data_IF_305576569750
#
_entry.id   IF_305576569750
#
_cell.length_a   1.000
_cell.length_b   1.000
_cell.length_c   1.000
_cell.angle_alpha   90.00
_cell.angle_beta   90.00
_cell.angle_gamma   90.00
#
_symmetry.space_group_name_H-M   'P 1'
#
loop_
_entity.id
_entity.type
_entity.pdbx_description
1 polymer ?
#
# COMPACT_ATOMS: atom_id res chain seq x y z
N UNK A 1 20.77 -0.69 3.23
CA UNK A 1 19.57 -0.35 3.78
C UNK A 1 18.36 -0.80 2.95
N UNK A 2 17.82 -1.99 3.63
CA UNK A 2 16.41 -2.73 2.87
C UNK A 2 15.42 -1.75 2.79
N UNK A 3 15.41 -1.39 1.19
CA UNK A 3 14.01 -0.82 0.53
C UNK A 3 13.10 -1.89 1.01
N UNK A 4 11.98 -0.69 1.25
CA UNK A 4 10.21 -1.93 1.40
C UNK A 4 10.11 -1.62 0.02
N UNK A 5 10.12 -2.86 -0.59
CA UNK A 5 10.05 -3.31 -1.77
C UNK A 5 8.80 -4.13 -2.31
N UNK A 6 7.57 -3.55 -1.82
CA UNK A 6 6.07 -4.24 -1.93
C UNK A 6 5.59 -4.64 -0.93
N UNK A 7 6.46 -4.95 0.34
CA UNK A 7 5.77 -5.49 1.17
C UNK A 7 4.01 -4.62 1.52
N UNK A 8 4.07 -3.06 1.34
CA UNK A 8 3.38 -2.49 1.91
C UNK A 8 2.09 -2.76 0.89
N UNK A 9 2.96 -2.66 -0.60
CA UNK A 9 1.80 -2.86 -1.51
C UNK A 9 1.04 -3.87 -1.41
N UNK A 10 1.42 -5.08 -1.42
CA UNK A 10 0.69 -6.53 -1.32
C UNK A 10 -0.25 -6.58 0.04
N UNK A 11 -0.43 -6.06 1.07
CA UNK A 11 -1.05 -5.54 2.18
C UNK A 11 -1.95 -4.54 1.74
N UNK A 12 -1.64 -3.43 1.24
CA UNK A 12 -2.37 -2.43 0.46
C UNK A 12 -3.76 -3.33 -0.76
N UNK A 13 -3.16 -4.32 -1.27
CA UNK A 13 -4.11 -4.71 -2.25
C UNK A 13 -5.53 -5.85 -1.66
N UNK A 14 -4.62 -6.38 -0.22
CA UNK A 14 -5.41 -7.19 0.29
C UNK A 14 -6.56 -6.60 0.81
N UNK A 15 -6.59 -5.60 1.75
CA UNK A 15 -6.89 -4.19 2.45
C UNK A 15 -8.23 -3.88 1.44
N UNK A 16 -8.07 -2.72 0.40
CA UNK A 16 -8.31 -2.67 -0.60
C UNK A 16 -9.39 -4.07 -1.57
N UNK A 17 -9.27 -4.90 -1.12
CA UNK A 17 -9.94 -6.51 -1.83
C UNK A 17 -11.14 -6.07 -1.06
N UNK A 18 -10.74 -6.43 0.60
CA UNK A 18 -11.79 -6.52 1.59
C UNK A 18 -12.55 -5.04 1.95
N UNK A 19 -12.44 -4.01 1.44
CA UNK A 19 -13.12 -2.65 1.69
C UNK A 19 -13.27 -2.77 0.17
N UNK A 20 -13.34 -3.45 -0.94
CA UNK A 20 -14.00 -3.43 -2.13
C UNK A 20 -15.26 -4.35 -1.85
N UNK A 21 -14.70 -5.65 -1.53
CA UNK A 21 -15.94 -6.64 -1.08
C UNK A 21 -17.07 -6.19 0.13
N UNK A 22 -16.75 -5.03 1.08
CA UNK A 22 -17.66 -4.88 1.94
C UNK A 22 -18.87 -3.66 1.34
N UNK A 23 -18.18 -2.76 -0.29
CA UNK A 23 -19.01 -1.78 -0.38
C UNK A 23 -19.89 -2.45 -1.49
N UNK A 24 -19.32 -3.54 -2.16
CA UNK A 24 -19.57 -3.78 -3.30
C UNK A 24 -19.42 -3.53 -4.54
N UNK A 25 -18.06 -2.88 -4.30
CA UNK A 25 -17.44 -2.33 -5.60
C UNK A 25 -15.71 -2.98 -5.27
N UNK A 26 -15.58 -3.66 -6.27
CA UNK A 26 -15.06 -5.12 -5.98
C UNK A 26 -13.30 -4.03 -6.76
N UNK A 27 -13.75 -3.69 -8.29
CA UNK A 27 -12.96 -3.00 -8.78
C UNK A 27 -12.35 -1.55 -8.37
N UNK A 28 -13.48 -1.21 -7.65
CA UNK A 28 -12.61 0.36 -6.63
C UNK A 28 -11.97 -0.11 -5.58
N UNK A 29 -12.41 -0.89 -5.39
CA UNK A 29 -11.72 -1.06 -3.76
C UNK A 29 -10.17 -1.44 -4.19
N UNK A 30 -9.39 -2.48 -5.57
CA UNK A 30 -8.82 -3.04 -5.90
C UNK A 30 -8.09 -1.75 -6.10
N UNK A 31 -8.18 -1.15 -7.09
CA UNK A 31 -7.83 0.12 -7.29
C UNK A 31 -6.90 1.15 -6.56
N UNK A 32 -8.05 1.39 -5.29
CA UNK A 32 -7.33 1.82 -3.67
C UNK A 32 -6.39 1.64 -3.10
N UNK A 33 -6.62 -0.16 -2.84
CA UNK A 33 -5.89 -0.69 -2.16
C UNK A 33 -4.67 -0.77 -3.26
N UNK A 34 -4.13 -1.10 -4.28
CA UNK A 34 -2.97 -0.94 -5.11
C UNK A 34 -2.36 0.79 -5.13
N UNK A 35 -3.17 1.60 -5.07
CA UNK A 35 -2.72 3.32 -5.11
C UNK A 35 -1.97 3.40 -3.63
N UNK A 36 -3.18 3.25 -2.43
CA UNK A 36 -2.34 3.21 -0.90
C UNK A 36 -0.98 1.82 -0.80
N UNK A 37 -1.23 0.93 -1.03
CA UNK A 37 -0.11 0.08 -0.87
C UNK A 37 1.22 0.94 -1.57
N UNK A 38 1.46 1.10 -2.53
CA UNK A 38 2.56 1.73 -3.30
C UNK A 38 3.13 3.32 -2.72
N UNK A 39 2.01 3.94 -2.57
CA UNK A 39 2.39 5.49 -2.07
C UNK A 39 2.50 5.27 -0.27
N UNK A 40 1.98 3.72 0.83
CA UNK A 40 3.19 3.61 1.59
C UNK A 40 4.18 2.73 1.55
N UNK A 41 4.64 2.08 0.39
CA UNK A 41 6.23 1.59 0.32
C UNK A 41 7.10 2.86 0.26
N UNK A 42 6.68 3.88 -1.26
CA UNK A 42 7.32 5.11 -0.93
C UNK A 42 7.40 5.88 0.46
N UNK A 43 6.20 6.55 0.97
CA UNK A 43 6.35 6.45 2.20
C UNK A 43 7.16 6.02 3.31
N UNK A 44 7.40 4.50 3.18
CA UNK A 44 8.28 4.27 4.27
C UNK A 44 9.73 4.23 3.91
N UNK A 45 9.68 3.88 2.62
CA UNK A 45 11.21 4.43 1.94
C UNK A 45 11.73 6.14 2.24
N UNK A 46 11.29 6.98 2.28
CA UNK A 46 11.06 8.49 2.54
C UNK A 46 11.39 8.31 3.90
N UNK A 47 10.91 7.76 5.01
CA UNK A 47 10.60 7.74 6.46
C UNK A 47 11.94 7.48 6.99
N UNK A 48 12.06 6.21 6.61
CA UNK A 48 13.76 5.82 6.64
C UNK A 48 14.79 6.19 6.01
N UNK A 49 15.06 6.81 5.19
CA UNK A 49 15.94 7.82 4.41
C UNK A 49 15.86 8.84 5.14
N UNK A 50 15.02 9.61 5.99
CA UNK A 50 14.69 10.66 6.52
C UNK A 50 15.23 10.55 8.07
N UNK A 51 15.32 9.68 8.81
CA UNK A 51 15.95 8.55 9.81
C UNK A 51 16.88 8.38 9.99
N UNK A 52 17.00 7.98 8.84
CA UNK A 52 19.39 6.97 9.14
C UNK A 52 20.42 8.62 8.45
N UNK A 53 19.47 9.57 8.80
CA UNK A 53 20.30 10.72 8.40
C UNK A 53 21.06 11.34 9.68
#
# INVERSE_FOLDING_TARGET
MEKYDGEFSGLGMILGILIGLAFGRFLFGLMLGIICGVAMDWAANLWNDYHDQ
#
